data_IF_363664851966
#
_entry.id   IF_363664851966
#
_cell.length_a   1.000
_cell.length_b   1.000
_cell.length_c   1.000
_cell.angle_alpha   90.00
_cell.angle_beta   90.00
_cell.angle_gamma   90.00
#
_symmetry.space_group_name_H-M   'P 1'
#
loop_
_entity.id
_entity.type
_entity.pdbx_description
1 polymer ?
#
# COMPACT_ATOMS: atom_id res chain seq x y z
N UNK A 1 -8.50 6.34 9.67
CA UNK A 1 -7.10 5.43 9.46
C UNK A 1 -5.96 5.76 9.93
N UNK A 2 -5.95 7.04 10.83
CA UNK A 2 -4.59 7.34 11.85
C UNK A 2 -3.95 6.37 12.73
N UNK A 3 -4.89 5.71 13.14
CA UNK A 3 -4.91 5.28 14.87
C UNK A 3 -4.30 3.59 14.44
N UNK A 4 -4.17 2.98 13.64
CA UNK A 4 -3.28 1.68 13.17
C UNK A 4 -1.96 2.15 12.77
N UNK A 5 -2.04 3.49 12.06
CA UNK A 5 -0.09 3.68 11.88
C UNK A 5 0.53 4.00 12.71
N UNK A 6 -0.21 4.54 14.14
CA UNK A 6 0.58 4.88 15.06
C UNK A 6 0.82 4.13 15.92
N UNK A 7 -0.11 3.14 16.15
CA UNK A 7 0.30 1.60 16.73
C UNK A 7 0.73 0.63 16.17
N UNK A 8 1.33 0.29 14.97
CA UNK A 8 2.14 -0.33 13.93
C UNK A 8 3.79 0.46 14.04
N UNK A 9 4.02 1.76 14.20
CA UNK A 9 5.34 2.50 14.30
C UNK A 9 5.72 3.13 12.62
N UNK A 10 4.79 2.95 11.99
CA UNK A 10 4.99 3.07 10.21
C UNK A 10 4.48 4.82 9.97
N UNK A 11 5.44 4.77 8.94
CA UNK A 11 4.96 6.23 8.53
C UNK A 11 4.67 6.34 7.18
N UNK A 12 3.42 6.82 7.03
CA UNK A 12 2.10 7.18 5.65
C UNK A 12 3.22 6.92 4.30
N UNK A 13 4.69 7.34 4.52
CA UNK A 13 5.07 7.17 2.88
C UNK A 13 5.86 5.43 3.04
N UNK A 14 5.97 5.02 4.02
CA UNK A 14 6.54 3.76 4.03
C UNK A 14 5.51 2.89 3.45
N UNK A 15 4.16 2.81 3.83
CA UNK A 15 2.95 2.34 3.54
C UNK A 15 2.80 2.49 1.88
N UNK A 16 2.61 4.00 1.71
CA UNK A 16 2.59 4.28 0.32
C UNK A 16 3.69 3.62 -0.73
N UNK A 17 5.58 4.28 -0.39
CA UNK A 17 6.33 2.96 -1.09
C UNK A 17 5.94 1.28 -1.53
N UNK A 18 5.76 0.49 -0.20
CA UNK A 18 4.89 -0.94 -0.50
C UNK A 18 3.56 -1.00 -1.85
N UNK A 19 2.68 0.03 -1.10
CA UNK A 19 1.53 0.30 -2.13
C UNK A 19 2.48 0.51 -3.73
N UNK A 20 2.92 1.27 -4.21
CA UNK A 20 3.34 1.71 -5.31
C UNK A 20 4.09 0.93 -5.64
N UNK A 21 4.90 -0.12 -5.13
CA UNK A 21 5.61 -1.09 -5.60
C UNK A 21 4.83 -2.50 -6.21
N UNK A 22 3.77 -2.24 -5.97
CA UNK A 22 2.78 -3.43 -6.21
C UNK A 22 2.41 -2.97 -7.27
N UNK A 23 2.41 -1.44 -7.72
CA UNK A 23 1.34 -1.07 -8.81
C UNK A 23 2.63 -1.44 -10.31
N UNK A 24 1.41 -1.78 -10.96
CA UNK A 24 2.25 -2.42 -12.65
C UNK A 24 2.64 -3.71 -12.67
N UNK A 25 2.22 -4.38 -11.53
CA UNK A 25 2.95 -6.10 -11.09
C UNK A 25 1.72 -6.98 -11.09
N UNK A 26 1.71 -7.95 -11.97
CA UNK A 26 0.67 -9.24 -12.29
C UNK A 26 0.59 -9.90 -10.19
N UNK A 27 1.57 -9.63 -9.71
CA UNK A 27 1.66 -9.93 -8.01
C UNK A 27 2.80 -9.95 -7.96
N UNK A 28 3.55 -9.59 -6.59
CA UNK A 28 4.80 -9.41 -6.20
C UNK A 28 4.98 -10.60 -5.15
N UNK A 29 5.95 -10.85 -4.78
CA UNK A 29 5.95 -11.85 -3.51
C UNK A 29 6.59 -10.83 -2.63
N UNK A 30 6.67 -11.51 -1.38
CA UNK A 30 7.03 -10.67 -0.04
C UNK A 30 8.43 -10.48 0.02
N UNK A 31 9.35 -10.73 -0.57
CA UNK A 31 10.83 -11.01 -1.09
C UNK A 31 11.00 -10.03 -2.16
N UNK A 32 10.28 -9.97 -3.28
CA UNK A 32 10.51 -8.83 -4.16
C UNK A 32 10.10 -7.58 -3.60
N UNK A 33 9.16 -7.30 -2.79
CA UNK A 33 9.02 -6.41 -2.43
C UNK A 33 10.24 -5.88 -0.93
N UNK A 34 10.45 -6.41 -0.51
CA UNK A 34 10.92 -6.23 0.48
C UNK A 34 12.89 -5.51 -0.50
N UNK A 35 13.08 -6.82 -1.24
CA UNK A 35 14.48 -6.24 -2.17
C UNK A 35 14.71 -5.17 -2.72
N UNK A 36 13.50 -4.61 -3.34
CA UNK A 36 13.37 -3.40 -4.18
C UNK A 36 13.20 -2.20 -2.61
N UNK A 37 12.43 -2.47 -2.38
CA UNK A 37 12.27 -0.69 -1.43
C UNK A 37 13.62 -1.10 0.15
N UNK A 38 14.27 -2.68 0.14
CA UNK A 38 15.33 -2.21 0.67
C UNK A 38 14.81 -2.34 2.33
N UNK A 39 13.48 -1.88 2.15
CA UNK A 39 12.98 -2.64 4.27
C UNK A 39 13.34 -3.57 4.83
N UNK A 40 13.19 -3.50 6.29
CA UNK A 40 13.46 -4.81 6.97
C UNK A 40 11.86 -5.71 6.63
N UNK A 41 11.85 -6.58 7.36
CA UNK A 41 10.74 -7.94 7.03
C UNK A 41 9.34 -7.58 8.00
N UNK A 42 10.29 -6.40 9.08
CA UNK A 42 9.01 -6.08 9.80
C UNK A 42 7.81 -4.91 9.44
N UNK A 43 8.48 -4.27 8.91
CA UNK A 43 8.32 -3.08 8.06
C UNK A 43 7.44 -3.45 7.19
N UNK A 44 8.05 -4.38 5.89
CA UNK A 44 7.01 -4.46 5.17
C UNK A 44 5.54 -5.13 5.30
N UNK A 45 6.11 -6.35 6.06
CA UNK A 45 4.41 -7.32 6.99
C UNK A 45 3.92 -6.32 6.98
N UNK A 46 3.99 -5.10 8.09
CA UNK A 46 3.37 -4.45 8.60
C UNK A 46 2.38 -3.78 7.54
N UNK A 47 2.72 -3.07 6.98
CA UNK A 47 2.46 -2.40 5.50
C UNK A 47 1.41 -2.84 4.86
N UNK A 48 2.07 -4.32 4.26
CA UNK A 48 0.69 -5.43 3.33
C UNK A 48 -0.42 -5.59 4.16
N UNK A 49 0.05 -6.14 5.90
CA UNK A 49 -0.63 -5.91 6.77
C UNK A 49 -2.41 -4.96 6.56
N UNK A 50 -1.59 -3.48 6.59
CA UNK A 50 -2.59 -2.39 6.89
C UNK A 50 -3.17 -2.33 5.60
N UNK A 51 -2.89 -1.98 4.68
CA UNK A 51 -3.00 -2.19 3.13
C UNK A 51 -4.01 -3.33 2.47
N UNK A 52 -3.93 -4.63 3.23
CA UNK A 52 -5.06 -5.53 3.04
C UNK A 52 -6.24 -5.33 4.02
N UNK A 53 -6.17 -5.35 5.37
CA UNK A 53 -6.92 -4.59 6.12
C UNK A 53 -8.14 -3.43 5.93
N UNK A 54 -7.65 -2.52 5.14
CA UNK A 54 -8.34 -1.50 4.44
C UNK A 54 -8.79 -2.11 2.73
N UNK A 55 -8.29 -3.32 2.05
CA UNK A 55 -8.73 -3.59 1.22
C UNK A 55 -8.46 -2.89 0.22
N UNK A 56 -6.79 -1.98 -0.01
CA UNK A 56 -6.24 -2.00 -0.94
C UNK A 56 -5.33 -2.87 -1.64
N UNK A 57 -5.04 -3.79 -0.95
CA UNK A 57 -4.41 -5.10 -1.49
C UNK A 57 -4.93 -6.54 -1.03
N UNK A 58 -4.68 -7.09 -2.26
CA UNK A 58 -5.31 -9.04 -1.91
C UNK A 58 -4.17 -9.54 -2.03
N UNK A 59 -4.27 -10.89 -1.33
CA UNK A 59 -3.16 -11.35 -1.00
C UNK A 59 -3.78 -12.94 -1.83
N UNK A 60 -2.90 -13.35 -2.91
CA UNK A 60 -3.37 -14.84 -3.47
C UNK A 60 -2.43 -15.56 -2.92
N UNK A 61 -3.25 -16.80 -2.21
CA UNK A 61 -2.25 -17.94 -1.91
C UNK A 61 -2.07 -18.77 -2.95
N UNK A 62 -0.65 -19.35 -2.69
CA UNK A 62 -0.58 -20.44 -3.52
C UNK A 62 1.20 -21.13 -2.67
N UNK A 63 2.25 -22.24 -3.60
CA UNK A 63 3.39 -22.16 -3.18
C UNK A 63 3.88 -20.59 -2.47
N UNK A 64 3.54 -19.79 -2.59
CA UNK A 64 4.52 -18.18 -2.82
C UNK A 64 3.00 -17.24 -2.14
N UNK A 65 3.14 -16.54 -1.08
CA UNK A 65 2.13 -15.83 -1.53
C UNK A 65 2.33 -14.01 -2.23
N UNK A 66 1.31 -13.87 -3.50
CA UNK A 66 1.48 -12.86 -3.97
C UNK A 66 0.48 -11.91 -3.55
N UNK A 67 0.95 -10.54 -3.53
CA UNK A 67 0.16 -9.26 -3.01
C UNK A 67 0.36 -8.64 -4.66
N UNK A 68 -0.99 -8.41 -4.74
CA UNK A 68 -0.96 -7.10 -5.53
C UNK A 68 -2.35 -6.13 -4.92
N UNK A 69 -2.38 -4.76 -6.05
CA UNK A 69 -3.33 -4.29 -5.49
C UNK A 69 -4.90 -4.36 -5.80
N UNK A 70 -5.68 -4.22 -5.28
CA UNK A 70 -7.01 -4.55 -5.64
C UNK A 70 -7.28 -3.25 -6.78
N UNK A 71 -8.56 -3.65 -7.25
CA UNK A 71 -9.41 -2.13 -8.38
C UNK A 71 -9.29 -1.15 -7.56
N UNK A 72 -10.10 -1.52 -6.36
CA UNK A 72 -10.11 0.24 -5.37
C UNK A 72 -8.23 0.99 -5.34
N UNK A 73 -7.55 -0.37 -4.88
CA UNK A 73 -6.16 0.37 -4.44
C UNK A 73 -5.59 0.75 -5.95
N UNK A 74 -5.50 0.02 -6.85
CA UNK A 74 -5.27 0.43 -8.27
C UNK A 74 -5.74 2.21 -9.02
N UNK A 75 -7.07 2.53 -8.06
CA UNK A 75 -7.67 3.32 -8.91
C UNK A 75 -7.18 4.74 -8.17
N UNK A 76 -6.90 4.27 -6.54
CA UNK A 76 -6.69 5.29 -5.41
C UNK A 76 -5.33 5.74 -5.78
N UNK A 77 -4.44 4.71 -6.44
CA UNK A 77 -2.95 4.70 -6.43
C UNK A 77 -2.83 5.72 -8.26
N UNK A 78 -3.71 5.57 -9.20
CA UNK A 78 -3.49 6.03 -10.36
C UNK A 78 -4.11 7.49 -10.44
N UNK A 79 -5.05 7.60 -9.22
CA UNK A 79 -5.79 9.20 -8.91
C UNK A 79 -4.64 9.64 -8.33
N UNK A 80 -3.51 9.30 -7.65
CA UNK A 80 -2.86 10.07 -7.05
C UNK A 80 -1.51 10.53 -7.75
N UNK A 81 -1.40 9.39 -8.36
CA UNK A 81 -0.03 9.37 -9.36
C UNK A 81 0.46 9.92 -10.90
N UNK A 82 -0.69 9.20 -11.58
CA UNK A 82 -1.14 9.30 -13.23
C UNK A 82 -1.74 10.84 -13.55
N UNK A 83 -2.98 11.45 -12.57
CA UNK A 83 -3.34 12.35 -13.15
C UNK A 83 -3.49 13.47 -12.50
N UNK A 84 -1.94 13.95 -12.25
CA UNK A 84 -1.65 14.98 -11.06
C UNK A 84 -2.08 14.92 -10.04
N UNK A 85 -2.98 13.84 -9.49
CA UNK A 85 -3.89 13.72 -8.25
C UNK A 85 -3.49 13.92 -6.51
N UNK A 86 -2.54 14.28 -6.68
CA UNK A 86 -1.69 14.42 -5.35
C UNK A 86 -2.38 15.33 -4.81
N UNK A 87 -3.23 16.74 -5.37
CA UNK A 87 -3.88 17.74 -4.99
C UNK A 87 -5.67 17.20 -4.70
N UNK A 88 -5.81 16.02 -5.27
CA UNK A 88 -7.06 15.44 -5.07
C UNK A 88 -7.31 14.38 -4.22
N UNK A 89 -5.95 13.66 -3.23
CA UNK A 89 -5.83 12.49 -2.58
C UNK A 89 -5.60 13.45 -1.28
N UNK A 90 -4.80 14.69 -1.71
CA UNK A 90 -4.73 15.06 -0.20
C UNK A 90 -6.55 16.49 0.24
N UNK A 91 -7.14 16.54 -0.71
CA UNK A 91 -7.97 16.99 -0.47
C UNK A 91 -8.93 15.44 0.07
N UNK A 92 -8.95 14.41 -0.31
CA UNK A 92 -10.37 13.45 0.43
C UNK A 92 -9.50 12.83 1.45
N UNK A 93 -8.49 12.77 1.81
CA UNK A 93 -7.77 12.80 2.69
C UNK A 93 -7.96 13.48 4.41
N UNK A 94 -7.78 14.99 3.96
CA UNK A 94 -8.40 15.90 4.46
C UNK A 94 -10.00 15.53 4.87
N UNK A 95 -11.02 15.79 3.98
CA UNK A 95 -12.36 15.42 3.98
C UNK A 95 -13.00 14.36 5.00
N UNK A 96 -12.12 13.15 5.27
CA UNK A 96 -12.31 11.58 5.59
C UNK A 96 -11.58 12.19 7.23
N UNK A 97 -11.20 13.21 7.69
CA UNK A 97 -10.82 13.25 9.18
C UNK A 97 -12.02 14.41 10.04
N UNK A 98 -12.74 14.66 8.89
CA UNK A 98 -13.91 15.82 9.68
C UNK A 98 -15.01 14.57 10.13
#
# INVERSE_FOLDING_TARGET
MVVVQETLNLSADIVDNVAYSLRHSNGNTFDEVRQRLEYDKDTVFKSLYLLNSVGLVQIRGGNKDLYRLTPNGDELYSEKYDNGGIDIWLKRNQEARQ
#
